data_IF_866742509739
#
_entry.id   IF_866742509739
#
_cell.length_a   1.000
_cell.length_b   1.000
_cell.length_c   1.000
_cell.angle_alpha   90.00
_cell.angle_beta   90.00
_cell.angle_gamma   90.00
#
_symmetry.space_group_name_H-M   'P 1'
#
loop_
_entity.id
_entity.type
_entity.pdbx_description
1 polymer ?
#
# COMPACT_ATOMS: atom_id res chain seq x y z
N UNK A 1 8.12 -20.29 6.07
CA UNK A 1 8.68 -18.64 6.02
C UNK A 1 10.05 -18.91 4.95
N UNK A 2 10.15 -20.06 4.63
CA UNK A 2 11.32 -20.39 3.69
C UNK A 2 10.70 -19.15 2.39
N UNK A 3 9.84 -20.11 1.57
CA UNK A 3 9.46 -20.08 1.25
C UNK A 3 8.55 -18.69 0.74
N UNK A 4 8.24 -17.87 1.78
CA UNK A 4 7.87 -16.33 1.58
C UNK A 4 8.94 -15.34 1.53
N UNK A 5 10.11 -15.57 1.99
CA UNK A 5 11.52 -15.02 1.57
C UNK A 5 11.66 -15.24 0.44
N UNK A 6 11.64 -16.31 -0.59
CA UNK A 6 11.94 -16.37 -1.37
C UNK A 6 11.08 -15.85 -2.54
N UNK A 7 10.19 -15.94 -2.65
CA UNK A 7 8.39 -14.97 -3.43
C UNK A 7 8.55 -13.85 -3.11
N UNK A 8 9.25 -13.01 -2.10
CA UNK A 8 8.87 -11.58 -1.61
C UNK A 8 10.90 -11.13 -1.73
N UNK A 9 11.53 -11.90 -2.38
CA UNK A 9 12.68 -11.62 -2.35
C UNK A 9 13.21 -10.79 -1.32
N UNK A 10 13.09 -11.24 -0.11
CA UNK A 10 13.16 -10.51 1.12
C UNK A 10 13.89 -11.76 1.99
N UNK A 11 15.21 -10.79 2.81
CA UNK A 11 16.20 -11.83 3.79
C UNK A 11 14.93 -12.63 5.06
N UNK A 12 15.32 -13.76 5.35
CA UNK A 12 14.81 -14.77 6.00
C UNK A 12 14.58 -14.31 7.10
N UNK A 13 15.58 -13.04 7.65
CA UNK A 13 15.57 -12.90 9.23
C UNK A 13 14.56 -11.21 9.39
N UNK A 14 14.08 -10.68 8.28
CA UNK A 14 12.87 -9.69 8.02
C UNK A 14 12.29 -10.25 7.60
N UNK A 15 11.86 -11.55 6.97
CA UNK A 15 10.18 -12.07 6.94
C UNK A 15 9.87 -12.48 8.21
N UNK A 16 10.91 -13.25 8.98
CA UNK A 16 10.65 -13.75 9.96
C UNK A 16 10.17 -12.74 11.68
N UNK A 17 10.86 -11.66 11.46
CA UNK A 17 10.81 -10.57 12.19
C UNK A 17 9.16 -9.55 12.22
N UNK A 18 9.39 -9.70 10.67
CA UNK A 18 7.92 -9.12 10.01
C UNK A 18 6.73 -9.89 10.59
N UNK A 19 7.09 -11.38 10.62
CA UNK A 19 5.62 -12.69 10.59
C UNK A 19 5.15 -12.34 12.40
N UNK A 20 6.40 -12.71 13.20
CA UNK A 20 5.82 -12.35 14.69
C UNK A 20 5.13 -10.97 14.69
N UNK A 21 5.87 -10.04 14.45
CA UNK A 21 5.13 -8.66 14.50
C UNK A 21 3.65 -8.47 14.16
N UNK A 22 3.58 -9.10 12.90
CA UNK A 22 1.93 -9.34 12.42
C UNK A 22 1.15 -10.20 13.22
N UNK A 23 1.81 -11.51 14.14
CA UNK A 23 1.28 -11.77 15.04
C UNK A 23 1.18 -11.02 16.46
N UNK A 24 2.13 -11.03 16.81
CA UNK A 24 1.69 -10.04 18.18
C UNK A 24 1.16 -8.47 18.18
N UNK A 25 0.48 -7.94 16.92
CA UNK A 25 -0.05 -6.98 16.55
C UNK A 25 -1.69 -7.84 16.22
N UNK A 26 -1.80 -9.04 16.13
CA UNK A 26 -3.25 -9.36 15.82
C UNK A 26 -3.56 -9.37 14.50
N UNK A 27 -2.70 -8.65 13.47
CA UNK A 27 -3.10 -8.63 12.15
C UNK A 27 -3.07 -10.20 11.35
N UNK A 28 -2.39 -11.35 11.68
CA UNK A 28 -2.64 -12.34 10.98
C UNK A 28 -2.90 -13.11 12.74
N UNK A 29 -3.30 -14.51 12.37
CA UNK A 29 -3.78 -15.16 13.25
C UNK A 29 -3.71 -16.57 13.06
N UNK A 30 -3.30 -17.74 13.60
CA UNK A 30 -3.31 -19.43 13.21
C UNK A 30 -5.41 -19.08 12.96
N UNK A 31 -4.87 -20.12 11.83
CA UNK A 31 -6.24 -21.05 11.78
C UNK A 31 -6.49 -22.37 12.06
N UNK A 32 -6.92 -23.09 11.99
CA UNK A 32 -7.29 -24.74 12.15
C UNK A 32 -6.70 -25.18 10.75
N UNK A 33 -5.05 -26.50 11.29
CA UNK A 33 -4.22 -26.39 10.58
C UNK A 33 -3.43 -25.38 10.20
N UNK A 34 -1.96 -25.37 10.24
CA UNK A 34 -0.51 -24.96 10.21
C UNK A 34 -0.93 -23.51 8.96
N UNK A 35 -2.32 -23.27 8.16
CA UNK A 35 -2.77 -22.03 7.74
C UNK A 35 -2.93 -20.74 8.81
N UNK A 36 -2.50 -19.39 8.22
CA UNK A 36 -2.78 -18.36 8.70
C UNK A 36 -3.89 -17.40 8.11
N UNK A 37 -4.35 -16.45 8.98
CA UNK A 37 -5.46 -15.86 8.25
C UNK A 37 -4.86 -14.64 8.39
N UNK A 38 -5.33 -13.81 8.04
CA UNK A 38 -5.49 -11.95 7.87
C UNK A 38 -6.54 -11.86 9.28
N UNK A 39 -6.50 -11.01 9.86
CA UNK A 39 -7.53 -10.24 10.64
C UNK A 39 -8.06 -9.06 10.46
N UNK A 40 -9.30 -8.84 10.40
CA UNK A 40 -10.11 -7.39 10.25
C UNK A 40 -9.98 -6.30 10.96
N UNK A 41 -8.68 -6.75 11.77
CA UNK A 41 -8.70 -5.20 12.87
C UNK A 41 -8.28 -3.70 11.97
N UNK A 42 -9.16 -2.89 12.20
CA UNK A 42 -8.70 -1.63 11.34
C UNK A 42 -7.91 -1.57 12.77
N UNK A 43 -6.53 -0.59 11.88
CA UNK A 43 -5.52 -0.07 12.49
C UNK A 43 -6.12 1.17 12.55
N UNK A 44 -6.29 1.98 13.72
CA UNK A 44 -6.18 3.27 14.30
C UNK A 44 -5.18 3.44 15.39
N UNK A 45 -4.69 4.36 14.59
CA UNK A 45 -3.45 4.79 15.85
C UNK A 45 -3.04 6.52 15.73
N UNK A 46 -2.69 6.83 16.91
CA UNK A 46 -2.51 8.51 17.12
C UNK A 46 -2.08 8.98 16.03
N UNK A 47 -2.26 10.05 15.75
CA UNK A 47 -2.28 10.86 14.73
C UNK A 47 -0.71 11.96 14.03
N UNK A 48 -0.21 11.99 14.98
CA UNK A 48 1.40 12.18 15.12
C UNK A 48 2.38 11.33 14.82
N UNK A 49 2.15 9.96 15.36
CA UNK A 49 3.00 8.82 14.83
C UNK A 49 2.52 8.62 13.52
N UNK A 50 1.70 8.42 12.86
CA UNK A 50 0.45 8.04 12.01
C UNK A 50 1.54 9.00 11.08
N UNK A 51 1.21 10.26 11.16
CA UNK A 51 2.20 11.08 10.17
C UNK A 51 3.60 10.36 9.71
N UNK A 52 4.56 10.36 10.52
CA UNK A 52 5.60 10.00 10.43
C UNK A 52 5.96 8.31 9.59
N UNK A 53 5.24 7.25 10.22
CA UNK A 53 5.36 6.35 9.84
C UNK A 53 4.87 5.77 8.46
N UNK A 54 3.32 6.56 8.05
CA UNK A 54 2.91 7.09 6.71
C UNK A 54 3.76 7.56 5.87
N UNK A 55 4.65 8.47 5.98
CA UNK A 55 5.30 9.20 5.08
C UNK A 55 6.60 8.33 5.00
N UNK A 56 7.10 7.75 6.12
CA UNK A 56 7.97 6.10 5.57
C UNK A 56 7.43 5.28 4.66
N UNK A 57 6.06 4.29 5.02
CA UNK A 57 5.67 3.63 3.68
C UNK A 57 5.68 4.45 2.82
N UNK A 58 5.03 5.31 2.77
CA UNK A 58 4.94 6.29 1.25
C UNK A 58 6.50 6.29 0.18
N UNK A 59 7.45 6.66 1.42
CA UNK A 59 8.70 6.37 0.52
C UNK A 59 9.21 5.74 0.34
N UNK A 60 9.11 4.26 1.06
CA UNK A 60 9.31 2.75 0.56
C UNK A 60 8.08 2.48 -0.72
N UNK A 61 6.92 2.70 -0.90
CA UNK A 61 6.34 2.27 -1.70
C UNK A 61 7.03 3.08 -3.62
N UNK A 62 7.54 4.40 -2.39
CA UNK A 62 8.13 4.93 -4.47
C UNK A 62 9.38 3.94 -4.65
N UNK A 63 10.51 3.35 -3.90
CA UNK A 63 11.21 2.91 -3.67
C UNK A 63 10.81 1.45 -4.92
N UNK A 64 9.68 0.84 -4.09
CA UNK A 64 8.88 -0.25 -5.26
C UNK A 64 8.62 0.04 -6.13
N UNK A 65 7.75 1.12 -6.51
CA UNK A 65 7.51 1.71 -7.56
C UNK A 65 8.54 2.02 -8.56
N UNK A 66 9.88 2.47 -8.61
CA UNK A 66 11.33 2.45 -9.32
C UNK A 66 11.70 1.20 -9.63
N UNK A 67 11.74 0.58 -8.98
CA UNK A 67 12.11 -1.39 -8.79
C UNK A 67 11.18 -2.02 -9.99
N UNK A 68 9.95 -1.52 -9.94
CA UNK A 68 8.94 -2.00 -10.95
C UNK A 68 9.17 -1.82 -12.02
N UNK A 69 9.42 -0.19 -12.47
CA UNK A 69 9.88 0.33 -13.51
C UNK A 69 10.73 -0.41 -14.34
N UNK A 70 11.79 -0.72 -13.43
CA UNK A 70 12.94 -1.15 -14.26
C UNK A 70 13.26 -2.98 -14.38
N UNK A 71 12.18 -3.22 -13.63
CA UNK A 71 12.10 -5.01 -13.58
C UNK A 71 11.01 -6.22 -14.20
N UNK A 72 10.11 -5.30 -14.25
CA UNK A 72 8.65 -5.83 -14.31
C UNK A 72 8.42 -5.54 -15.96
N UNK A 73 8.15 -6.07 -16.96
CA UNK A 73 7.43 -6.35 -18.04
C UNK A 73 6.56 -5.29 -18.26
N UNK A 74 6.24 -4.48 -18.69
CA UNK A 74 5.07 -3.69 -19.49
C UNK A 74 3.54 -4.30 -19.15
N UNK A 75 3.35 -5.47 -19.44
CA UNK A 75 2.39 -6.35 -18.82
C UNK A 75 1.67 -6.79 -17.44
N UNK A 76 2.88 -6.48 -16.55
CA UNK A 76 2.71 -6.68 -15.40
C UNK A 76 2.44 -5.37 -14.35
N UNK A 77 2.78 -4.51 -15.19
CA UNK A 77 2.51 -3.10 -14.07
C UNK A 77 1.70 -1.94 -15.07
N UNK A 78 1.51 -0.97 -14.47
CA UNK A 78 0.30 -0.03 -14.76
C UNK A 78 0.94 1.02 -13.88
N UNK A 79 1.52 2.19 -14.81
CA UNK A 79 1.97 3.45 -14.31
C UNK A 79 1.10 4.38 -15.01
N UNK A 80 0.51 4.61 -14.39
CA UNK A 80 -0.19 5.82 -15.12
C UNK A 80 0.39 7.64 -14.17
N UNK A 81 0.09 8.33 -15.41
CA UNK A 81 0.50 9.98 -15.09
C UNK A 81 -0.30 10.98 -15.75
N UNK A 82 -1.12 11.94 -14.93
CA UNK A 82 -1.67 12.83 -15.59
C UNK A 82 -1.38 14.43 -14.57
N UNK A 83 -1.39 15.10 -15.36
CA UNK A 83 -1.02 16.69 -15.28
C UNK A 83 -2.52 17.73 -15.86
N UNK A 84 -3.09 18.15 -14.46
CA UNK A 84 -3.94 19.08 -14.48
C UNK A 84 -3.98 20.22 -13.67
N UNK A 85 -4.89 21.19 -13.95
CA UNK A 85 -5.04 22.31 -13.31
C UNK A 85 -6.48 22.35 -12.50
N UNK A 86 -6.33 22.32 -11.14
CA UNK A 86 -7.47 22.55 -10.29
C UNK A 86 -7.28 23.83 -9.35
N UNK A 87 -8.36 24.00 -9.06
CA UNK A 87 -8.47 25.14 -7.88
C UNK A 87 -7.99 24.26 -6.52
N UNK A 88 -7.06 24.70 -5.51
CA UNK A 88 -7.02 24.17 -4.47
C UNK A 88 -8.41 23.90 -3.51
N UNK A 89 -8.82 24.47 -3.84
CA UNK A 89 -10.66 24.41 -3.01
C UNK A 89 -10.95 22.99 -3.11
N UNK A 90 -10.78 22.67 -4.34
CA UNK A 90 -11.21 21.35 -4.69
C UNK A 90 -10.18 20.17 -4.64
N UNK A 91 -9.37 20.18 -3.84
CA UNK A 91 -8.29 19.42 -3.62
C UNK A 91 -9.47 18.26 -2.55
N UNK A 92 -9.91 18.78 -1.42
CA UNK A 92 -11.01 17.92 -0.77
C UNK A 92 -11.95 17.17 -1.78
N UNK A 93 -12.71 17.94 -2.22
CA UNK A 93 -12.95 17.06 -3.50
C UNK A 93 -12.29 15.84 -4.56
N UNK A 94 -11.41 15.98 -4.70
CA UNK A 94 -9.98 15.11 -5.55
C UNK A 94 -9.69 14.21 -4.56
N UNK A 95 -9.48 14.18 -3.37
CA UNK A 95 -9.41 13.11 -2.56
C UNK A 95 -10.47 12.28 -2.25
N UNK A 96 -11.55 12.81 -1.89
CA UNK A 96 -12.82 11.76 -1.85
C UNK A 96 -12.78 10.99 -3.06
N UNK A 97 -12.85 11.33 -4.29
CA UNK A 97 -12.66 11.16 -5.80
C UNK A 97 -11.93 9.31 -5.83
N UNK A 98 -10.87 9.70 -5.16
CA UNK A 98 -9.44 8.83 -5.24
C UNK A 98 -9.70 7.64 -4.19
N UNK A 99 -10.25 8.49 -3.11
CA UNK A 99 -10.71 7.21 -2.28
C UNK A 99 -11.61 6.35 -2.14
N UNK A 100 -12.96 7.31 -3.13
CA UNK A 100 -14.18 6.30 -3.98
C UNK A 100 -13.71 5.09 -4.85
N UNK A 101 -12.63 5.36 -5.74
CA UNK A 101 -11.94 4.99 -6.49
C UNK A 101 -11.14 3.81 -5.93
N UNK A 102 -10.70 3.85 -5.12
CA UNK A 102 -9.74 2.83 -4.24
C UNK A 102 -10.57 1.82 -3.81
N UNK A 103 -11.38 2.49 -2.70
CA UNK A 103 -12.65 1.53 -2.09
C UNK A 103 -13.42 0.69 -3.25
N UNK A 104 -13.61 0.68 -4.03
CA UNK A 104 -14.43 0.39 -5.88
C UNK A 104 -13.78 -0.42 -6.08
N UNK A 105 -12.46 0.01 -6.52
CA UNK A 105 -11.45 -1.24 -7.04
C UNK A 105 -10.83 -2.38 -5.58
N UNK A 106 -10.82 -1.87 -4.58
CA UNK A 106 -10.28 -3.15 -4.04
C UNK A 106 -11.71 -4.24 -3.73
N UNK A 107 -13.19 -3.38 -3.83
CA UNK A 107 -13.74 -4.40 -3.85
C UNK A 107 -14.45 -5.21 -4.57
N UNK A 108 -13.92 -5.07 -5.94
CA UNK A 108 -13.92 -5.57 -7.12
C UNK A 108 -12.44 -6.72 -7.18
N UNK A 109 -11.77 -6.39 -7.32
CA UNK A 109 -10.20 -6.99 -7.12
C UNK A 109 -10.09 -8.27 -5.62
N UNK A 110 -10.85 -7.79 -4.64
CA UNK A 110 -10.21 -8.61 -3.61
C UNK A 110 -11.81 -9.37 -3.27
N UNK A 111 -12.85 -9.77 -4.34
CA UNK A 111 -13.87 -10.52 -4.37
C UNK A 111 -13.26 -12.10 -4.22
N UNK A 112 -12.59 -12.08 -4.11
CA UNK A 112 -12.27 -13.67 -4.57
C UNK A 112 -10.77 -14.04 -4.03
N UNK A 113 -9.68 -14.95 -3.88
CA UNK A 113 -8.45 -15.28 -3.83
C UNK A 113 -7.59 -15.02 -4.74
N UNK A 114 -6.74 -14.20 -4.81
CA UNK A 114 -6.12 -13.52 -5.90
C UNK A 114 -4.47 -14.78 -5.79
N UNK A 115 -3.86 -15.20 -6.90
CA UNK A 115 -2.73 -15.67 -6.71
C UNK A 115 -1.86 -15.37 -6.86
N UNK A 116 -1.56 -13.58 -6.91
CA UNK A 116 0.26 -12.70 -7.03
C UNK A 116 -0.43 -11.61 -5.90
N UNK A 117 0.59 -10.95 -5.02
CA UNK A 117 0.11 -9.78 -4.16
C UNK A 117 0.80 -8.94 -4.95
N UNK A 118 0.33 -7.74 -5.36
CA UNK A 118 -0.43 -6.11 -5.80
C UNK A 118 -0.13 -5.14 -5.20
N UNK A 119 0.63 -4.10 -5.51
CA UNK A 119 0.81 -2.99 -4.63
C UNK A 119 0.28 -2.32 -5.95
N UNK A 120 -0.58 -1.22 -5.57
CA UNK A 120 -1.39 -0.03 -6.22
C UNK A 120 -0.65 1.23 -5.22
N UNK A 121 -0.45 2.31 -5.71
CA UNK A 121 -0.01 3.59 -4.76
C UNK A 121 -0.77 4.77 -6.01
N UNK A 122 -1.13 5.65 -5.44
CA UNK A 122 -2.02 6.77 -6.27
C UNK A 122 -1.67 7.78 -5.24
N UNK A 123 -0.78 8.83 -5.88
CA UNK A 123 -0.24 9.91 -5.13
C UNK A 123 -0.96 11.52 -5.75
N UNK A 124 -1.96 12.23 -5.23
CA UNK A 124 -2.39 13.70 -5.92
C UNK A 124 -1.29 14.45 -4.83
N UNK A 125 -0.63 15.71 -5.68
CA UNK A 125 0.27 16.49 -4.89
C UNK A 125 0.64 17.63 -6.46
N UNK A 126 0.48 18.92 -5.48
CA UNK A 126 0.72 19.95 -6.02
C UNK A 126 2.41 20.20 -7.01
N UNK A 127 2.22 20.37 -7.59
CA UNK A 127 3.43 20.81 -8.59
C UNK A 127 4.15 22.02 -8.65
N UNK A 128 3.08 23.15 -8.26
CA UNK A 128 3.04 24.74 -8.24
C UNK A 128 3.45 25.06 -6.51
N UNK A 129 3.82 26.08 -6.53
CA UNK A 129 4.35 26.10 -4.82
C UNK A 129 2.46 26.56 -4.40
N UNK A 130 2.17 26.24 -3.41
CA UNK A 130 1.10 26.43 -2.77
C UNK A 130 1.77 27.91 -1.47
N UNK A 131 0.74 28.74 -2.14
CA UNK A 131 1.41 30.25 -1.56
C UNK A 131 0.13 29.92 -0.48
N UNK A 132 0.58 29.96 0.97
CA UNK A 132 0.17 30.11 1.94
C UNK A 132 -0.55 31.77 2.39
N UNK A 133 -1.91 31.93 2.24
CA UNK A 133 -2.58 32.78 2.29
C UNK A 133 -2.74 33.04 3.73
#
# INVERSE_FOLDING_TARGET
>A
LQWLSQRLGLDPITVREAWHRLLRLGFIKKAHSANFQRTDSGTETPGEVTNISLRKSHLQDLKLIEEALLELPVELRSTTSVTLSMELSDLAKAKRLIDEFHDRFLELMESKAGDEVYRMSISLFPLTKVEKQ
#
